data_IF_527589491656
#
_entry.id   IF_527589491656
#
_cell.length_a   1.000
_cell.length_b   1.000
_cell.length_c   1.000
_cell.angle_alpha   90.00
_cell.angle_beta   90.00
_cell.angle_gamma   90.00
#
_symmetry.space_group_name_H-M   'P 1'
#
loop_
_entity.id
_entity.type
_entity.pdbx_description
1 polymer ?
#
# COMPACT_ATOMS: atom_id res chain seq x y z
N UNK A 1 11.69 20.52 11.69
CA UNK A 1 13.09 21.19 11.83
C UNK A 1 14.35 20.12 11.84
N UNK A 2 14.23 18.87 11.85
CA UNK A 2 15.69 18.31 11.72
C UNK A 2 16.21 18.29 10.35
N UNK A 3 14.75 18.46 9.21
CA UNK A 3 15.57 18.40 7.62
C UNK A 3 16.51 19.73 7.54
N UNK A 4 15.99 21.05 8.43
CA UNK A 4 16.88 22.17 8.37
C UNK A 4 18.30 22.54 8.43
N UNK A 5 18.32 21.32 9.97
CA UNK A 5 19.81 21.08 10.85
C UNK A 5 20.32 20.49 9.53
N UNK A 6 20.05 19.34 9.31
CA UNK A 6 21.19 18.38 8.23
C UNK A 6 21.40 19.28 6.96
N UNK A 7 20.21 20.22 6.26
CA UNK A 7 20.61 20.34 5.21
C UNK A 7 20.04 22.06 4.89
N UNK A 8 20.67 23.04 5.11
CA UNK A 8 20.00 24.40 5.34
C UNK A 8 19.74 25.04 4.18
N UNK A 9 20.88 24.65 3.17
CA UNK A 9 20.58 24.98 1.58
C UNK A 9 19.07 24.84 1.05
N UNK A 10 18.42 23.28 1.91
CA UNK A 10 17.40 23.13 1.09
C UNK A 10 15.87 23.10 1.42
N UNK A 11 15.14 24.11 0.84
CA UNK A 11 14.01 24.53 1.28
C UNK A 11 12.90 22.89 0.84
N UNK A 12 11.83 22.66 1.84
CA UNK A 12 11.08 22.20 2.27
C UNK A 12 9.63 22.14 1.49
N UNK A 13 9.00 21.73 0.62
CA UNK A 13 7.56 22.19 0.37
C UNK A 13 6.49 20.81 0.95
N UNK A 14 5.43 21.43 1.56
CA UNK A 14 4.10 20.66 2.02
C UNK A 14 3.55 21.04 1.35
N UNK A 15 2.75 20.01 0.57
CA UNK A 15 1.33 20.01 -0.41
C UNK A 15 0.18 19.22 0.12
N UNK A 16 -0.88 19.53 0.14
CA UNK A 16 -2.16 19.57 0.06
C UNK A 16 -2.45 17.69 -0.92
N UNK A 17 -2.87 16.81 -0.20
CA UNK A 17 -3.26 15.62 -0.68
C UNK A 17 -4.45 16.09 -1.38
N UNK A 18 -5.31 15.94 -2.85
CA UNK A 18 -6.48 15.51 -2.82
C UNK A 18 -7.32 14.51 -1.99
N UNK A 19 -8.55 15.40 -1.49
CA UNK A 19 -9.26 15.01 -0.31
C UNK A 19 -10.02 13.10 -0.67
N UNK A 20 -9.75 12.95 -2.08
CA UNK A 20 -10.39 11.17 -2.63
C UNK A 20 -8.91 10.47 -1.92
N UNK A 21 -8.05 10.83 -1.77
CA UNK A 21 -6.62 10.09 -1.67
C UNK A 21 -6.40 10.06 0.46
N UNK A 22 -7.08 11.03 0.75
CA UNK A 22 -6.44 11.46 2.43
C UNK A 22 -6.31 10.29 3.11
N UNK A 23 -7.11 9.26 2.84
CA UNK A 23 -7.45 8.42 3.67
C UNK A 23 -6.02 7.02 3.72
N UNK A 24 -5.23 7.25 2.34
CA UNK A 24 -4.41 6.17 1.71
C UNK A 24 -3.47 6.18 2.44
N UNK A 25 -3.30 5.07 3.18
CA UNK A 25 -1.33 4.88 3.79
C UNK A 25 -1.20 3.92 3.40
N UNK A 26 0.36 3.44 3.12
CA UNK A 26 0.86 2.37 2.88
C UNK A 26 0.87 1.31 3.66
N UNK A 27 0.43 1.70 5.03
CA UNK A 27 0.49 0.82 6.01
C UNK A 27 -1.30 0.04 6.15
N UNK A 28 -2.13 0.64 5.93
CA UNK A 28 -3.25 0.37 5.74
C UNK A 28 -3.04 -0.61 4.61
N UNK A 29 -3.01 -0.37 3.52
CA UNK A 29 -2.88 -0.80 1.98
C UNK A 29 -2.22 -2.61 2.27
N UNK A 30 -1.08 -2.12 2.96
CA UNK A 30 -0.35 -3.53 3.23
C UNK A 30 -0.96 -4.63 4.13
N UNK A 31 -1.67 -4.14 4.96
CA UNK A 31 -2.79 -4.81 5.88
C UNK A 31 -4.18 -5.55 5.04
N UNK A 32 -4.59 -5.14 4.43
CA UNK A 32 -5.60 -5.32 3.42
C UNK A 32 -4.73 -6.27 2.59
N UNK A 33 -3.84 -6.13 2.01
CA UNK A 33 -2.78 -7.16 1.18
C UNK A 33 -2.91 -8.41 2.07
N UNK A 34 -2.01 -8.50 3.57
CA UNK A 34 -1.69 -9.43 4.04
C UNK A 34 -3.43 -10.32 4.24
N UNK A 35 -4.09 -9.48 4.98
CA UNK A 35 -5.70 -10.59 4.86
C UNK A 35 -6.30 -10.77 4.40
N UNK A 36 -5.81 -10.60 2.89
CA UNK A 36 -6.09 -11.40 1.52
C UNK A 36 -7.29 -10.64 0.72
N UNK A 37 -7.60 -9.12 1.29
CA UNK A 37 -8.33 -8.11 0.88
C UNK A 37 -8.54 -7.48 -0.61
N UNK A 38 -9.55 -6.90 -1.21
CA UNK A 38 -9.62 -6.37 -2.20
C UNK A 38 -8.79 -4.72 -2.11
N UNK A 39 -7.81 -4.89 -3.19
CA UNK A 39 -6.79 -3.78 -3.47
C UNK A 39 -7.68 -2.82 -4.80
N UNK A 40 -8.38 -3.15 -5.59
CA UNK A 40 -8.93 -2.51 -6.75
C UNK A 40 -9.12 -1.31 -6.50
N UNK A 41 -8.50 0.09 -7.40
CA UNK A 41 -8.81 1.50 -7.39
C UNK A 41 -7.89 1.73 -6.04
N UNK A 42 -7.64 1.43 -5.19
CA UNK A 42 -6.90 1.38 -3.70
C UNK A 42 -5.11 2.15 -4.46
N UNK A 43 -4.69 1.03 -5.13
CA UNK A 43 -3.18 1.49 -5.95
C UNK A 43 -3.53 0.91 -7.45
N UNK A 44 -2.45 1.45 -8.39
CA UNK A 44 -2.23 0.63 -9.65
C UNK A 44 -2.37 -1.05 -9.74
N UNK A 45 -2.78 -1.35 -10.67
CA UNK A 45 -2.86 -2.61 -10.77
C UNK A 45 -1.62 -3.23 -11.18
N UNK A 46 -0.63 -2.97 -10.87
CA UNK A 46 0.98 -3.34 -11.25
C UNK A 46 1.48 -3.18 -9.82
N UNK A 47 1.05 -2.77 -8.92
CA UNK A 47 1.26 -2.74 -7.37
C UNK A 47 -0.08 -3.65 -6.48
N UNK A 48 -1.18 -3.67 -7.32
CA UNK A 48 -1.88 -4.51 -6.92
C UNK A 48 -1.77 -6.36 -7.03
N UNK A 49 -0.74 -6.75 -8.09
CA UNK A 49 -0.46 -7.81 -8.33
C UNK A 49 0.41 -7.97 -7.70
N UNK A 50 1.88 -6.69 -7.32
CA UNK A 50 3.44 -7.05 -6.55
C UNK A 50 2.45 -7.27 -4.57
N UNK A 51 1.58 -6.54 -4.86
CA UNK A 51 0.97 -6.93 -3.31
C UNK A 51 0.55 -8.45 -2.83
N UNK A 52 0.05 -8.74 -3.96
CA UNK A 52 -0.74 -10.07 -4.03
C UNK A 52 0.74 -11.07 -4.12
N UNK A 53 1.78 -10.82 -4.67
CA UNK A 53 2.54 -12.22 -4.79
C UNK A 53 3.44 -11.76 -3.84
N UNK A 54 3.45 -10.51 -3.22
CA UNK A 54 4.52 -10.37 -1.66
C UNK A 54 3.65 -10.96 -0.65
N UNK A 55 2.42 -10.75 -0.34
CA UNK A 55 1.78 -11.27 0.68
C UNK A 55 1.31 -12.42 0.34
N UNK A 56 0.96 -12.88 -0.59
CA UNK A 56 0.47 -14.58 -0.82
C UNK A 56 1.06 -15.41 0.26
N UNK A 57 -0.07 -15.63 1.14
CA UNK A 57 0.25 -16.38 2.53
C UNK A 57 0.21 -18.18 1.56
N UNK A 58 0.85 -18.77 1.76
CA UNK A 58 0.55 -19.98 0.99
C UNK A 58 -0.78 -20.73 1.89
N UNK A 59 -1.81 -20.91 1.34
CA UNK A 59 -2.94 -21.28 2.14
C UNK A 59 -2.72 -22.95 2.10
N UNK A 60 -2.13 -23.82 3.45
CA UNK A 60 -2.27 -25.02 3.36
C UNK A 60 -3.18 -25.70 3.19
N UNK A 61 -4.34 -26.13 2.45
CA UNK A 61 -5.74 -26.21 2.51
C UNK A 61 -6.63 -25.61 2.15
N UNK A 62 -7.12 -25.20 0.67
CA UNK A 62 -7.87 -25.11 -0.66
C UNK A 62 -8.30 -26.46 -1.06
N UNK A 63 -8.83 -27.17 -0.32
CA UNK A 63 -9.34 -28.59 -0.94
C UNK A 63 -10.04 -28.62 -2.24
N UNK A 64 -9.15 -28.97 -3.39
CA UNK A 64 -10.07 -29.20 -4.37
C UNK A 64 -11.70 -28.98 -4.28
N UNK A 65 -12.74 -28.16 -5.04
CA UNK A 65 -13.99 -28.82 -5.62
C UNK A 65 -14.12 -27.96 -7.07
N UNK A 66 -13.90 -29.05 -7.50
CA UNK A 66 -14.19 -28.95 -8.98
C UNK A 66 -15.32 -29.40 -8.97
N UNK A 67 -16.74 -29.04 -9.43
CA UNK A 67 -18.00 -29.44 -9.98
C UNK A 67 -18.87 -28.84 -10.70
#
# INVERSE_FOLDING_TARGET
>A
LMNKKLAPDIELICLMTSSEYQFLSSSLIKEVAKLGGCLRGMVPDHVATALREKFSVRIPGGSKREG
#
